data_IF_459181294642
#
_entry.id   IF_459181294642
#
_cell.length_a   1.000
_cell.length_b   1.000
_cell.length_c   1.000
_cell.angle_alpha   90.00
_cell.angle_beta   90.00
_cell.angle_gamma   90.00
#
_symmetry.space_group_name_H-M   'P 1'
#
loop_
_entity.id
_entity.type
_entity.pdbx_description
1 polymer ?
#
# COMPACT_ATOMS: atom_id res chain seq x y z
N UNK A 1 -44.54 30.59 -12.72
CA UNK A 1 -43.82 30.15 -13.46
C UNK A 1 -41.96 30.68 -13.13
N UNK A 2 -41.57 29.68 -12.11
CA UNK A 2 -40.61 29.21 -12.65
C UNK A 2 -39.35 29.82 -12.42
N UNK A 3 -38.11 28.92 -11.42
CA UNK A 3 -36.49 28.99 -11.54
C UNK A 3 -36.10 29.96 -10.28
N UNK A 4 -36.02 28.56 -9.50
CA UNK A 4 -34.67 28.64 -8.23
C UNK A 4 -35.00 27.49 -7.49
N UNK A 5 -34.12 26.31 -7.47
CA UNK A 5 -33.74 25.43 -6.63
C UNK A 5 -32.71 24.50 -7.68
N UNK A 6 -32.06 24.42 -8.26
CA UNK A 6 -31.06 23.59 -8.93
C UNK A 6 -29.55 24.12 -8.62
N UNK A 7 -29.72 25.65 -8.17
CA UNK A 7 -28.14 25.91 -7.96
C UNK A 7 -27.10 25.86 -6.83
N UNK A 8 -27.94 25.20 -5.79
CA UNK A 8 -27.45 25.19 -4.06
C UNK A 8 -27.14 23.53 -4.00
N UNK A 9 -27.39 23.02 -4.53
CA UNK A 9 -26.99 21.42 -4.64
C UNK A 9 -25.53 20.94 -5.37
N UNK A 10 -25.45 21.58 -6.69
CA UNK A 10 -24.09 21.38 -7.22
C UNK A 10 -22.84 22.11 -6.91
N UNK A 11 -23.13 22.89 -5.61
CA UNK A 11 -22.21 24.09 -5.06
C UNK A 11 -21.36 23.26 -4.00
N UNK A 12 -22.35 22.35 -3.66
CA UNK A 12 -22.17 21.14 -2.43
C UNK A 12 -20.77 20.68 -2.64
N UNK A 13 -21.46 19.88 -4.10
CA UNK A 13 -20.10 18.77 -4.27
C UNK A 13 -19.03 18.96 -4.98
N UNK A 14 -19.14 20.17 -5.38
CA UNK A 14 -17.60 21.11 -5.96
C UNK A 14 -17.45 21.21 -4.93
N UNK A 15 -17.66 21.93 -3.73
CA UNK A 15 -17.20 21.96 -2.38
C UNK A 15 -16.65 20.59 -1.81
N UNK A 16 -17.02 20.08 -1.48
CA UNK A 16 -16.77 18.38 -1.00
C UNK A 16 -15.62 17.92 -1.94
N UNK A 17 -15.65 18.21 -3.54
CA UNK A 17 -14.76 17.73 -4.17
C UNK A 17 -12.89 18.27 -4.19
N UNK A 18 -13.53 19.65 -4.13
CA UNK A 18 -12.47 20.64 -3.63
C UNK A 18 -11.87 20.70 -2.22
N UNK A 19 -12.39 20.19 -1.25
CA UNK A 19 -11.85 19.99 0.01
C UNK A 19 -11.30 18.35 0.00
N UNK A 20 -11.86 17.73 -0.47
CA UNK A 20 -10.59 16.16 -0.87
C UNK A 20 -9.47 16.43 -1.69
N UNK A 21 -9.93 17.47 -2.66
CA UNK A 21 -8.01 17.88 -3.36
C UNK A 21 -7.03 18.34 -2.68
N UNK A 22 -7.61 19.42 -1.72
CA UNK A 22 -6.98 19.87 -0.86
C UNK A 22 -6.24 19.03 0.52
N UNK A 23 -7.15 18.11 1.01
CA UNK A 23 -6.45 17.10 1.79
C UNK A 23 -5.39 16.37 0.89
N UNK A 24 -5.90 15.92 -0.58
CA UNK A 24 -4.61 15.18 -0.95
C UNK A 24 -3.77 15.95 -1.17
N UNK A 25 -3.31 17.42 -1.68
CA UNK A 25 -2.30 17.59 -1.70
C UNK A 25 -1.83 17.96 -0.32
N UNK A 26 -2.16 18.43 1.16
CA UNK A 26 -1.89 18.25 2.07
C UNK A 26 -1.17 16.94 2.56
N UNK A 27 -1.67 15.83 2.24
CA UNK A 27 -0.88 14.52 2.76
C UNK A 27 0.40 14.34 1.54
N UNK A 28 0.33 14.72 0.48
CA UNK A 28 1.76 14.88 -0.12
C UNK A 28 2.72 15.73 0.17
N UNK A 29 2.33 16.64 0.80
CA UNK A 29 3.09 17.99 1.00
C UNK A 29 3.87 17.49 2.65
N UNK A 30 2.93 16.85 3.23
CA UNK A 30 3.19 16.07 4.63
C UNK A 30 4.58 14.97 4.04
N UNK A 31 4.21 14.22 3.37
CA UNK A 31 4.37 12.56 2.73
C UNK A 31 6.17 13.10 2.01
N UNK A 32 6.04 14.83 1.66
CA UNK A 32 7.37 15.48 0.66
C UNK A 32 8.40 15.92 2.26
N UNK A 33 7.80 16.26 3.14
CA UNK A 33 8.36 17.10 4.11
C UNK A 33 8.91 15.59 5.12
N UNK A 34 8.53 14.59 5.42
CA UNK A 34 8.67 13.19 6.20
C UNK A 34 9.76 12.69 5.15
N UNK A 35 10.08 12.49 4.25
CA UNK A 35 11.33 11.71 2.83
C UNK A 35 12.53 12.87 2.86
N UNK A 36 12.06 14.34 3.12
CA UNK A 36 13.16 15.07 3.57
C UNK A 36 14.20 14.99 5.03
N UNK A 37 13.50 14.80 5.94
CA UNK A 37 13.75 14.33 7.15
C UNK A 37 14.30 13.30 7.42
N UNK A 38 13.64 12.00 6.69
CA UNK A 38 14.54 10.75 6.99
C UNK A 38 15.19 10.32 5.99
N UNK A 39 15.82 11.04 4.79
CA UNK A 39 16.91 11.13 4.12
C UNK A 39 18.15 11.01 5.37
N UNK A 40 18.21 11.64 6.07
CA UNK A 40 19.21 11.74 7.53
C UNK A 40 19.52 10.60 8.55
N UNK A 41 18.04 10.21 8.98
CA UNK A 41 18.05 9.27 10.08
C UNK A 41 18.34 8.04 9.51
N UNK A 42 19.66 7.94 9.94
CA UNK A 42 20.35 6.06 9.98
C UNK A 42 19.48 5.20 11.05
N UNK A 43 18.72 3.98 10.10
CA UNK A 43 18.16 3.45 11.98
C UNK A 43 18.88 2.35 12.79
N UNK A 44 18.59 2.29 14.11
CA UNK A 44 18.72 1.40 14.80
C UNK A 44 18.54 0.58 14.70
N UNK A 45 19.34 -1.43 14.38
CA UNK A 45 19.10 -2.57 13.86
C UNK A 45 18.91 -3.23 14.51
N UNK A 46 18.17 -3.65 16.04
CA UNK A 46 17.93 -4.21 16.83
C UNK A 46 16.46 -4.49 16.94
N UNK A 47 16.15 -6.03 16.63
CA UNK A 47 15.65 -6.87 16.88
C UNK A 47 13.86 -7.17 15.90
N UNK A 48 14.41 -7.77 15.24
CA UNK A 48 13.85 -9.16 14.76
C UNK A 48 14.31 -9.81 13.53
N UNK A 49 14.13 -11.18 13.75
CA UNK A 49 14.70 -12.20 12.24
C UNK A 49 14.90 -11.46 10.92
N UNK A 50 16.27 -10.53 11.05
CA UNK A 50 17.02 -9.77 9.92
C UNK A 50 17.53 -10.63 8.64
N UNK A 51 17.22 -12.02 8.85
CA UNK A 51 18.13 -13.15 7.61
C UNK A 51 16.65 -13.92 6.86
N UNK A 52 15.38 -13.79 7.11
CA UNK A 52 14.83 -14.31 5.84
C UNK A 52 14.40 -12.86 5.11
N UNK A 53 15.74 -13.08 4.01
CA UNK A 53 15.17 -12.54 2.92
C UNK A 53 14.09 -12.35 2.01
N UNK A 54 13.85 -11.26 1.65
CA UNK A 54 12.20 -11.03 1.26
C UNK A 54 12.43 -10.82 -0.43
N UNK A 55 12.66 -12.01 -0.86
CA UNK A 55 13.50 -12.37 -2.31
C UNK A 55 12.59 -11.70 -3.43
N UNK A 56 11.67 -11.87 -3.34
CA UNK A 56 10.69 -11.38 -4.47
C UNK A 56 10.49 -9.68 -3.99
N UNK A 57 10.74 -9.08 -3.16
CA UNK A 57 10.16 -8.14 -2.78
C UNK A 57 11.00 -6.62 -3.20
N UNK A 58 12.63 -7.44 -2.70
CA UNK A 58 13.99 -7.30 -2.78
C UNK A 58 14.79 -7.54 -4.61
N UNK A 59 14.34 -8.19 -4.86
CA UNK A 59 14.44 -8.60 -6.32
C UNK A 59 14.09 -7.83 -7.30
N UNK A 60 12.45 -7.48 -7.08
CA UNK A 60 11.39 -6.13 -7.51
C UNK A 60 12.62 -4.96 -7.37
N UNK A 61 12.63 -4.86 -6.26
CA UNK A 61 13.05 -3.42 -5.47
C UNK A 61 15.04 -3.12 -6.45
N UNK A 62 15.68 -4.25 -6.60
CA UNK A 62 17.32 -3.98 -7.23
C UNK A 62 16.53 -4.44 -8.87
N UNK A 63 15.95 -4.70 -9.33
CA UNK A 63 15.38 -4.61 -10.76
C UNK A 63 15.04 -3.26 -11.51
N UNK A 64 13.91 -2.92 -10.58
CA UNK A 64 13.83 -1.31 -11.15
C UNK A 64 13.05 -0.51 -9.92
N UNK A 65 13.82 -0.46 -8.96
CA UNK A 65 13.49 0.65 -7.92
C UNK A 65 12.33 0.80 -7.34
N UNK A 66 11.97 1.90 -6.66
CA UNK A 66 10.73 2.32 -5.80
C UNK A 66 9.54 1.68 -7.23
N UNK A 67 9.33 2.38 -8.41
CA UNK A 67 8.82 2.26 -9.29
C UNK A 67 8.28 0.48 -9.51
N UNK A 68 9.21 0.25 -9.13
CA UNK A 68 9.17 -1.68 -9.43
C UNK A 68 7.90 -1.82 -8.42
N UNK A 69 8.10 -1.22 -7.24
CA UNK A 69 7.24 -1.57 -5.96
C UNK A 69 5.75 -0.59 -5.99
N UNK A 70 5.89 0.43 -6.43
CA UNK A 70 4.64 1.46 -6.47
C UNK A 70 3.78 1.27 -7.77
N UNK A 71 4.59 0.52 -9.16
CA UNK A 71 3.37 0.48 -9.74
C UNK A 71 2.25 -1.09 -9.47
N UNK A 72 2.72 -2.33 -9.40
CA UNK A 72 1.11 -3.01 -8.70
C UNK A 72 1.24 -2.63 -7.46
N UNK A 73 1.94 -2.10 -6.56
CA UNK A 73 0.90 -2.43 -5.12
C UNK A 73 0.20 -0.33 -4.68
N UNK A 74 0.46 0.49 -5.92
CA UNK A 74 -0.12 1.54 -5.66
C UNK A 74 0.73 2.48 -3.98
N UNK A 75 1.69 1.59 -3.62
CA UNK A 75 2.30 1.77 -2.39
C UNK A 75 4.15 2.60 -2.75
N UNK A 76 4.77 2.74 -2.50
CA UNK A 76 5.82 3.50 -2.22
C UNK A 76 6.72 2.08 -1.23
N UNK A 77 7.95 1.51 -1.65
CA UNK A 77 9.01 0.69 -0.33
C UNK A 77 8.92 1.03 0.92
N UNK A 78 7.92 2.42 1.21
CA UNK A 78 8.53 2.98 2.77
C UNK A 78 7.10 3.12 3.08
N UNK A 79 6.24 3.44 2.31
CA UNK A 79 4.93 2.96 2.73
C UNK A 79 4.39 1.61 3.29
N UNK A 80 5.07 0.41 2.02
CA UNK A 80 4.85 -0.44 2.38
C UNK A 80 5.31 -1.14 3.45
N UNK A 81 6.99 -0.52 3.65
CA UNK A 81 7.41 -0.97 4.65
C UNK A 81 6.95 -0.83 6.21
N UNK A 82 6.29 0.53 6.23
CA UNK A 82 5.19 1.03 7.13
C UNK A 82 3.70 0.19 7.71
N UNK A 83 3.47 -0.01 6.38
CA UNK A 83 2.70 -1.09 6.11
C UNK A 83 2.98 -2.73 7.28
N UNK A 84 4.33 -2.98 6.75
CA UNK A 84 4.82 -4.13 7.06
C UNK A 84 5.17 -4.28 8.39
N UNK A 85 5.57 -2.71 8.92
CA UNK A 85 5.89 -2.59 10.51
C UNK A 85 4.70 -3.03 11.57
N UNK A 86 3.30 -2.55 11.16
CA UNK A 86 2.58 -2.98 11.59
C UNK A 86 1.76 -3.94 11.59
N UNK A 87 1.75 -4.43 10.32
CA UNK A 87 1.05 -6.10 10.53
C UNK A 87 2.11 -6.97 10.63
N UNK A 88 3.63 -6.79 10.93
CA UNK A 88 4.55 -7.92 10.97
C UNK A 88 4.00 -8.69 11.90
N UNK A 89 3.86 -7.95 13.18
CA UNK A 89 3.75 -9.10 14.44
C UNK A 89 2.27 -9.86 14.06
N UNK A 90 1.62 -9.70 13.58
CA UNK A 90 0.38 -10.49 13.34
C UNK A 90 0.62 -11.78 12.64
N UNK A 91 1.60 -10.73 11.13
CA UNK A 91 1.59 -12.06 9.89
C UNK A 91 2.80 -13.12 10.70
N UNK A 92 3.52 -12.27 11.40
CA UNK A 92 4.51 -13.45 11.54
C UNK A 92 4.28 -14.63 13.00
N UNK A 93 2.92 -13.93 13.43
CA UNK A 93 2.70 -15.31 14.48
C UNK A 93 1.42 -16.02 13.98
N UNK A 94 0.65 -15.47 12.89
CA UNK A 94 -0.32 -16.27 12.54
C UNK A 94 -0.33 -16.87 11.09
N UNK A 95 0.95 -16.55 10.32
CA UNK A 95 1.27 -17.07 9.19
C UNK A 95 1.97 -18.10 9.29
N UNK A 96 2.07 -19.75 8.53
CA UNK A 96 2.56 -20.32 8.81
C UNK A 96 2.49 -21.42 9.82
N UNK A 97 1.34 -21.22 10.81
CA UNK A 97 1.35 -21.77 12.08
C UNK A 97 0.06 -23.05 11.88
N UNK A 98 -0.47 -22.98 10.89
CA UNK A 98 -1.48 -24.62 10.52
C UNK A 98 -0.52 -25.90 9.74
N UNK A 99 -1.33 -27.17 10.06
CA UNK A 99 -0.52 -28.53 9.97
C UNK A 99 -0.50 -28.49 8.64
N UNK A 100 -0.29 -27.59 7.43
CA UNK A 100 -0.50 -27.92 6.21
C UNK A 100 0.41 -27.64 6.01
N UNK A 101 1.43 -27.71 4.71
CA UNK A 101 2.49 -27.31 4.06
C UNK A 101 2.43 -25.68 3.71
N UNK A 102 3.62 -25.43 5.06
CA UNK A 102 4.33 -24.27 5.29
C UNK A 102 4.29 -23.23 3.72
N UNK A 103 4.01 -22.63 3.78
CA UNK A 103 4.33 -20.98 2.78
C UNK A 103 6.31 -21.20 2.76
N UNK A 104 6.58 -21.00 1.19
CA UNK A 104 7.99 -21.11 1.24
C UNK A 104 8.57 -19.64 0.84
N UNK A 105 7.57 -18.65 1.43
CA UNK A 105 8.06 -17.10 0.62
C UNK A 105 7.23 -16.77 2.43
N UNK A 106 8.37 -15.54 2.39
CA UNK A 106 8.59 -14.73 3.83
C UNK A 106 7.07 -13.71 3.97
N UNK A 107 6.52 -13.06 5.32
CA UNK A 107 5.31 -12.96 5.10
C UNK A 107 5.77 -11.82 4.76
N UNK A 108 6.47 -10.52 4.27
CA UNK A 108 6.68 -9.83 3.53
C UNK A 108 6.27 -9.54 1.97
N UNK A 109 6.80 -10.81 0.97
CA UNK A 109 6.72 -11.15 0.03
C UNK A 109 5.11 -11.40 -0.31
N UNK A 110 4.75 -12.11 0.56
CA UNK A 110 3.04 -12.45 0.27
C UNK A 110 2.29 -11.08 0.57
N UNK A 111 2.68 -10.09 1.70
CA UNK A 111 2.02 -9.07 1.68
C UNK A 111 2.29 -8.11 0.07
N UNK A 112 3.20 -8.20 -0.15
CA UNK A 112 3.75 -7.28 -1.42
C UNK A 112 2.73 -8.16 -2.57
N UNK A 113 2.90 -9.47 -2.78
CA UNK A 113 1.96 -9.96 -3.66
C UNK A 113 0.31 -9.90 -3.65
N UNK A 114 0.32 -10.30 -2.10
CA UNK A 114 -1.62 -9.40 -2.19
C UNK A 114 -1.87 -7.87 -2.68
N UNK A 115 -1.19 -7.36 -2.37
CA UNK A 115 -1.54 -5.88 -2.80
C UNK A 115 -1.35 -5.74 -3.98
N UNK A 116 -0.52 -6.11 -4.81
CA UNK A 116 0.09 -6.72 -6.01
C UNK A 116 -1.32 -6.83 -6.90
N UNK A 117 -1.77 -8.10 -6.27
CA UNK A 117 -3.37 -8.86 -6.66
C UNK A 117 -4.00 -7.96 -6.81
N UNK A 118 -4.57 -7.75 -5.29
CA UNK A 118 -5.71 -6.51 -5.10
C UNK A 118 -5.38 -5.29 -6.17
N UNK A 119 -4.29 -4.72 -6.75
CA UNK A 119 -4.51 -3.87 -7.85
C UNK A 119 -5.08 -4.46 -9.42
N UNK A 120 -4.30 -5.40 -9.21
CA UNK A 120 -4.58 -5.90 -10.68
C UNK A 120 -5.96 -6.55 -10.65
N UNK A 121 -6.68 -7.10 -9.49
CA UNK A 121 -7.87 -7.40 -9.35
C UNK A 121 -8.70 -6.54 -9.25
N UNK A 122 -9.07 -6.07 -10.69
CA UNK A 122 -10.48 -5.24 -11.09
C UNK A 122 -10.91 -6.67 -11.40
N UNK A 123 -12.16 -6.99 -10.96
CA UNK A 123 -13.53 -8.10 -11.50
C UNK A 123 -12.83 -9.34 -10.78
N UNK A 124 -13.54 -9.48 -9.36
CA UNK A 124 -14.23 -11.22 -8.86
C UNK A 124 -14.80 -11.85 -10.03
N UNK A 125 -15.44 -10.99 -11.38
CA UNK A 125 -16.21 -11.48 -11.71
C UNK A 125 -15.78 -12.29 -13.09
N UNK A 126 -14.96 -11.75 -13.54
CA UNK A 126 -13.94 -12.80 -14.39
C UNK A 126 -13.77 -13.83 -13.80
N UNK A 127 -13.51 -14.40 -12.67
CA UNK A 127 -13.31 -15.46 -12.23
C UNK A 127 -14.48 -16.46 -11.70
N UNK A 128 -15.93 -15.65 -11.75
CA UNK A 128 -16.95 -16.13 -11.20
C UNK A 128 -17.50 -16.41 -12.23
N UNK A 129 -17.39 -16.31 -13.98
CA UNK A 129 -18.33 -16.40 -15.24
C UNK A 129 -17.53 -18.05 -15.45
N UNK A 130 -16.73 -18.52 -15.08
CA UNK A 130 -16.06 -20.16 -15.17
C UNK A 130 -17.35 -20.87 -14.22
N UNK A 131 -18.14 -21.02 -14.19
CA UNK A 131 -18.92 -22.10 -13.78
C UNK A 131 -20.04 -22.56 -15.16
#
# INVERSE_FOLDING_TARGET
MSGRTGRRSHTTEEDHRQQMLRMLDDRDIVRRAELDRFSSVRRNDDDVDVDSPCPIFDTWYMEGGADAISRPTNFTPCELNVLWSIVRLHVTRYWNVGRGRRSQFAGKDVLFMTLAAFKHGGTWDMNAHVS
#
